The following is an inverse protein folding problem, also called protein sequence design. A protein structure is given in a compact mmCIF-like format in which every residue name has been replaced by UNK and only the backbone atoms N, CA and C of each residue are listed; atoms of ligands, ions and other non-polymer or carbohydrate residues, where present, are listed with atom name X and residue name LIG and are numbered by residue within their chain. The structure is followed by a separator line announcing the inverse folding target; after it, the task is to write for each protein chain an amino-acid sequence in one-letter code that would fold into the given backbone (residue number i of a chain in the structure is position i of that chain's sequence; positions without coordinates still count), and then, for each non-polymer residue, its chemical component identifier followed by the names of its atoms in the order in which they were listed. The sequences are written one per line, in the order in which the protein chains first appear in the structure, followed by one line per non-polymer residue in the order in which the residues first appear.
data_IF_439668003348
#
_entry.id   IF_439668003348
#
_cell.length_a   1.000
_cell.length_b   1.000
_cell.length_c   1.000
_cell.angle_alpha   90.00
_cell.angle_beta   90.00
_cell.angle_gamma   90.00
#
_symmetry.space_group_name_H-M   'P 1'
#
loop_
_entity.id
_entity.type
_entity.pdbx_description
1 polymer ?
#
# COMPACT_ATOMS: atom_id res chain seq x y z
N UNK A 1 -6.78 26.64 -28.83
CA UNK A 1 -7.17 26.47 -27.78
C UNK A 1 -6.71 24.64 -27.63
N UNK A 2 -5.29 24.46 -27.55
CA UNK A 2 -5.33 22.95 -26.38
C UNK A 2 -6.31 22.82 -25.69
N UNK A 3 -7.21 22.33 -25.39
CA UNK A 3 -7.43 21.74 -24.40
C UNK A 3 -6.39 20.81 -23.92
N UNK A 4 -5.90 20.98 -22.34
CA UNK A 4 -4.77 20.22 -21.56
C UNK A 4 -6.10 19.11 -21.16
N UNK A 5 -5.90 17.79 -21.93
CA UNK A 5 -6.54 16.46 -21.55
C UNK A 5 -6.34 16.33 -20.59
N UNK A 6 -7.39 16.84 -19.19
CA UNK A 6 -7.08 16.49 -17.91
C UNK A 6 -6.86 14.81 -17.44
N UNK A 7 -5.77 14.71 -16.74
CA UNK A 7 -5.17 13.63 -16.73
C UNK A 7 -6.07 12.81 -15.77
N UNK A 8 -6.17 11.23 -15.68
CA UNK A 8 -6.63 10.63 -15.00
C UNK A 8 -6.10 9.88 -13.84
N UNK A 9 -6.95 10.29 -13.06
CA UNK A 9 -6.00 9.85 -11.25
C UNK A 9 -5.91 8.21 -10.82
N UNK A 10 -5.68 7.88 -10.06
CA UNK A 10 -5.64 6.61 -9.77
C UNK A 10 -5.45 6.34 -8.21
N UNK A 11 -5.77 5.27 -7.78
CA UNK A 11 -5.20 5.02 -6.25
C UNK A 11 -3.73 4.05 -5.94
N UNK A 12 -3.49 4.44 -5.03
CA UNK A 12 -1.96 4.09 -4.72
C UNK A 12 -2.57 2.53 -4.12
N UNK A 13 -0.81 1.77 -3.70
CA UNK A 13 -1.07 0.23 -3.19
C UNK A 13 -1.74 0.20 -2.13
N UNK A 14 -1.50 1.18 -0.99
CA UNK A 14 -2.34 1.43 0.17
C UNK A 14 -3.67 1.59 0.34
N UNK A 15 -4.61 2.04 -0.72
CA UNK A 15 -6.06 1.99 -1.10
C UNK A 15 -6.51 0.84 -1.91
N UNK A 16 -5.33 0.11 -2.63
CA UNK A 16 -5.81 -1.15 -2.68
C UNK A 16 -5.59 -2.10 -1.51
N UNK A 17 -4.91 -2.07 -1.10
CA UNK A 17 -5.17 -3.03 0.46
C UNK A 17 -5.86 -2.80 1.50
N UNK A 18 -6.40 -1.02 1.43
CA UNK A 18 -7.03 -1.02 2.24
C UNK A 18 -8.76 -1.46 1.77
N UNK A 19 -9.12 -1.21 0.40
CA UNK A 19 -10.15 -1.72 -0.14
C UNK A 19 -10.04 -3.40 -0.02
N UNK A 20 -8.94 -4.39 -0.09
CA UNK A 20 -8.96 -5.74 -0.16
C UNK A 20 -9.32 -5.53 1.57
N UNK A 21 -9.01 -4.94 2.40
CA UNK A 21 -9.34 -5.63 4.16
C UNK A 21 -10.54 -5.09 3.98
N UNK A 22 -11.14 -4.59 3.08
CA UNK A 22 -12.87 -3.94 3.70
C UNK A 22 -13.53 -5.23 2.89
N UNK A 23 -13.46 -5.43 1.64
CA UNK A 23 -13.88 -6.05 0.88
C UNK A 23 -13.62 -8.00 1.86
N UNK A 24 -12.86 -7.97 1.60
CA UNK A 24 -12.38 -9.41 3.20
C UNK A 24 -12.74 -9.22 4.46
N UNK A 25 -13.32 -8.21 5.02
CA UNK A 25 -13.96 -8.54 6.09
C UNK A 25 -15.77 -8.32 5.64
N UNK A 26 -16.01 -7.87 4.88
CA UNK A 26 -17.52 -7.66 4.41
C UNK A 26 -17.83 -9.10 3.83
N UNK A 27 -17.22 -10.27 3.37
CA UNK A 27 -16.93 -11.28 2.53
C UNK A 27 -17.22 -12.30 4.25
N UNK A 28 -16.48 -12.54 5.06
CA UNK A 28 -16.92 -12.62 6.34
C UNK A 28 -17.72 -12.41 7.36
N UNK A 29 -18.39 -11.48 6.96
CA UNK A 29 -19.76 -11.22 7.69
C UNK A 29 -21.01 -11.78 6.15
N UNK A 30 -20.87 -12.47 5.29
CA UNK A 30 -21.86 -13.48 4.42
C UNK A 30 -22.47 -11.81 3.18
N UNK A 31 -21.44 -10.70 2.97
CA UNK A 31 -21.53 -10.19 1.93
C UNK A 31 -20.90 -9.66 1.05
N UNK A 32 -20.92 -10.39 -0.10
CA UNK A 32 -19.53 -10.17 -1.16
C UNK A 32 -20.00 -8.98 -2.34
N UNK A 33 -19.16 -8.14 -2.12
CA UNK A 33 -18.76 -6.85 -3.27
C UNK A 33 -18.36 -6.82 -4.22
N UNK A 34 -18.54 -6.09 -5.42
CA UNK A 34 -17.85 -6.00 -6.41
C UNK A 34 -17.14 -4.54 -6.52
N UNK A 35 -17.10 -3.71 -5.83
CA UNK A 35 -17.00 -2.63 -5.80
C UNK A 35 -17.23 -2.32 -4.31
N UNK A 36 -15.54 -1.27 -3.82
CA UNK A 36 -15.60 -0.72 -2.63
C UNK A 36 -15.11 0.88 -2.49
N UNK A 37 -16.37 1.54 -1.96
CA UNK A 37 -16.23 3.12 -1.86
C UNK A 37 -15.03 2.89 -0.11
N UNK A 38 -14.28 3.84 -0.88
CA UNK A 38 -13.49 3.95 0.48
C UNK A 38 -12.69 5.54 0.30
N UNK A 39 -12.71 6.24 2.01
CA UNK A 39 -12.40 7.51 1.54
C UNK A 39 -10.99 7.39 1.57
N UNK A 40 -9.88 8.03 0.61
CA UNK A 40 -8.38 8.37 0.87
C UNK A 40 -8.10 8.91 2.09
N UNK A 41 -6.71 9.34 2.57
CA UNK A 41 -6.51 9.96 3.00
C UNK A 41 -6.04 11.67 2.77
N UNK A 42 -6.65 11.74 1.76
CA UNK A 42 -6.44 13.30 1.02
C UNK A 42 -8.44 13.56 1.46
N UNK A 43 -9.06 12.89 2.03
CA UNK A 43 -10.23 12.93 2.06
C UNK A 43 -11.44 12.84 0.34
N UNK A 44 -10.77 12.56 -0.70
CA UNK A 44 -11.38 12.02 -1.51
C UNK A 44 -12.19 10.61 -1.52
N UNK A 45 -13.55 10.33 -1.81
CA UNK A 45 -14.02 9.29 -2.02
C UNK A 45 -13.51 8.42 -3.32
N UNK A 46 -12.96 7.25 -3.44
CA UNK A 46 -12.48 6.42 -4.32
C UNK A 46 -13.81 5.07 -4.63
N UNK A 47 -13.76 5.04 -5.15
CA UNK A 47 -13.98 3.59 -6.23
C UNK A 47 -13.41 2.25 -6.49
N UNK A 48 -12.85 1.63 -5.65
CA UNK A 48 -12.44 0.62 -6.17
C UNK A 48 -12.92 -0.71 -6.30
N UNK A 49 -12.76 -0.82 -7.93
CA UNK A 49 -13.25 -2.62 -8.03
C UNK A 49 -12.74 -3.46 -7.37
N UNK A 50 -13.58 -4.67 -7.14
CA UNK A 50 -12.88 -5.74 -6.74
C UNK A 50 -12.52 -7.01 -7.44
N UNK A 51 -11.60 -7.43 -7.68
CA UNK A 51 -11.27 -8.65 -8.84
C UNK A 51 -12.17 -9.78 -8.33
N UNK A 52 -11.48 -10.07 -7.15
CA UNK A 52 -12.01 -11.63 -6.95
C UNK A 52 -12.20 -11.25 -4.99
N UNK A 53 -13.23 -12.17 -4.58
CA UNK A 53 -13.02 -12.30 -3.01
C UNK A 53 -13.35 -13.85 -2.64
N UNK A 54 -12.67 -14.49 -2.00
CA UNK A 54 -12.38 -15.99 -1.54
C UNK A 54 -12.19 -16.02 0.07
N UNK A 55 -13.26 -16.87 0.29
CA UNK A 55 -13.18 -17.53 1.93
C UNK A 55 -12.05 -18.26 1.94
N UNK A 56 -11.22 -18.50 2.79
CA UNK A 56 -10.15 -19.30 3.17
C UNK A 56 -10.57 -20.12 4.62
N UNK A 57 -9.42 -21.21 4.66
CA UNK A 57 -9.64 -21.75 5.74
C UNK A 57 -9.48 -21.02 7.13
N UNK A 58 -9.24 -19.92 7.13
CA UNK A 58 -8.90 -19.37 8.75
C UNK A 58 -9.37 -17.79 8.46
N UNK A 59 -9.72 -16.61 7.31
CA UNK A 59 -10.53 -15.72 6.92
C UNK A 59 -10.56 -15.66 5.45
N UNK A 60 -10.55 -14.66 4.95
CA UNK A 60 -11.02 -14.49 3.52
C UNK A 60 -9.99 -13.31 3.13
N UNK A 61 -9.96 -13.62 1.68
CA UNK A 61 -8.94 -13.25 0.50
C UNK A 61 -9.31 -12.54 -0.25
N UNK A 62 -8.91 -10.72 -0.48
CA UNK A 62 -9.49 -10.28 -1.49
C UNK A 62 -8.36 -9.90 -2.67
N UNK A 63 -8.51 -9.84 -3.97
CA UNK A 63 -7.74 -9.62 -4.95
C UNK A 63 -8.73 -7.85 -5.22
N UNK A 64 -7.61 -6.92 -5.55
CA UNK A 64 -7.41 -5.96 -6.21
C UNK A 64 -6.29 -5.53 -7.17
N UNK A 65 -7.03 -4.92 -8.91
CA UNK A 65 -6.27 -4.38 -9.11
C UNK A 65 -5.85 -3.09 -9.36
N UNK A 66 -4.58 -2.87 -9.04
CA UNK A 66 -3.86 -1.46 -9.10
C UNK A 66 -4.11 -0.82 -9.93
N UNK A 67 -4.82 0.38 -10.16
CA UNK A 67 -5.17 1.43 -11.05
C UNK A 67 -4.19 2.27 -10.76
N UNK A 68 -3.43 3.12 -11.71
CA UNK A 68 -2.81 4.49 -11.22
C UNK A 68 -2.82 5.43 -12.05
N UNK A 69 -4.20 5.59 -13.31
CA UNK A 69 -4.43 6.13 -13.66
C UNK A 69 -3.52 6.53 -15.09
N UNK A 70 -3.64 7.61 -15.20
CA UNK A 70 -2.41 8.16 -16.14
C UNK A 70 -1.13 8.27 -15.98
N UNK A 71 -0.56 7.87 -14.48
CA UNK A 71 0.70 8.33 -14.40
C UNK A 71 1.63 6.36 -14.73
N UNK A 72 3.27 6.98 -14.94
CA UNK A 72 3.39 5.96 -15.20
C UNK A 72 4.39 4.77 -14.20
N UNK A 73 3.41 4.56 -12.83
CA UNK A 73 3.56 3.72 -11.74
C UNK A 73 3.91 2.40 -11.88
N UNK A 74 4.95 2.08 -11.74
CA UNK A 74 5.37 0.84 -12.39
C UNK A 74 4.25 -0.56 -11.80
N UNK A 75 3.91 -0.46 -10.60
CA UNK A 75 3.13 -0.87 -10.12
C UNK A 75 1.63 -1.07 -10.80
N UNK A 76 1.46 -0.19 -11.56
CA UNK A 76 0.10 0.09 -12.60
C UNK A 76 -0.52 -1.27 -12.97
N UNK A 77 -1.32 -2.15 -12.69
CA UNK A 77 -1.96 -3.43 -13.30
C UNK A 77 -1.26 -4.32 -12.69
N UNK A 78 -0.81 -4.43 -11.42
CA UNK A 78 -0.67 -5.60 -10.50
C UNK A 78 -1.10 -5.75 -9.78
N UNK A 79 -1.81 -6.87 -9.45
CA UNK A 79 -2.48 -7.81 -8.41
C UNK A 79 -1.90 -7.61 -6.83
N UNK A 80 -3.11 -6.67 -5.92
CA UNK A 80 -2.86 -7.01 -4.73
C UNK A 80 -3.70 -7.75 -4.26
N UNK A 81 -3.30 -8.24 -3.35
CA UNK A 81 -3.63 -9.59 -2.65
C UNK A 81 -4.13 -9.13 -1.20
N UNK A 82 -5.30 -9.13 -0.22
CA UNK A 82 -5.08 -8.80 1.40
C UNK A 82 -6.10 -9.83 1.37
N UNK A 83 -5.07 -10.45 2.79
CA UNK A 83 -5.93 -11.70 3.31
C UNK A 83 -5.87 -11.25 4.96
N UNK A 84 -7.54 -11.06 5.44
CA UNK A 84 -7.98 -10.81 7.07
C UNK A 84 -8.55 -12.30 7.39
N UNK A 85 -8.06 -12.62 8.66
CA UNK A 85 -7.97 -13.11 9.55
C UNK A 85 -8.13 -12.57 11.03
N UNK A 86 -9.63 -12.51 11.13
CA UNK A 86 -10.65 -11.92 12.13
C UNK A 86 -10.07 -12.70 13.66
N UNK A 87 -9.59 -11.64 14.96
CA UNK A 87 -9.59 -12.32 16.42
C UNK A 87 -10.28 -11.45 17.10
N UNK A 88 -11.33 -12.30 17.47
CA UNK A 88 -12.19 -12.01 18.67
C UNK A 88 -11.57 -11.78 20.00
N UNK A 89 -10.65 -12.08 20.19
CA UNK A 89 -10.10 -12.32 21.78
C UNK A 89 -8.81 -11.35 22.08
N UNK A 90 -8.48 -10.66 20.84
CA UNK A 90 -7.62 -9.42 20.89
C UNK A 90 -7.95 -8.39 19.94
N UNK A 91 -8.16 -6.79 20.38
CA UNK A 91 -8.24 -5.93 19.57
C UNK A 91 -7.21 -5.60 18.67
N UNK A 92 -5.86 -6.05 18.69
CA UNK A 92 -4.95 -6.01 18.15
C UNK A 92 -5.00 -6.11 16.59
N UNK A 93 -4.42 -5.03 15.76
CA UNK A 93 -4.56 -5.04 14.18
C UNK A 93 -2.92 -5.18 14.15
N UNK A 94 -2.79 -6.47 13.70
CA UNK A 94 -1.32 -7.23 12.69
C UNK A 94 -1.17 -6.81 11.72
N UNK A 95 0.13 -6.50 11.32
CA UNK A 95 0.33 -6.42 9.11
C UNK A 95 1.25 -7.22 9.32
N UNK A 96 1.24 -8.26 7.95
CA UNK A 96 1.92 -8.98 7.22
C UNK A 96 2.49 -8.74 6.13
N UNK A 97 3.65 -9.22 5.81
CA UNK A 97 4.18 -9.45 4.50
C UNK A 97 3.85 -10.66 4.18
N UNK A 98 3.29 -10.51 2.70
CA UNK A 98 3.20 -12.04 2.21
C UNK A 98 3.94 -11.39 1.24
N UNK A 99 3.59 -12.55 0.17
CA UNK A 99 4.46 -12.61 -1.45
C UNK A 99 4.82 -11.26 -1.92
N UNK A 100 6.17 -11.11 -2.14
CA UNK A 100 6.03 -9.65 -3.01
C UNK A 100 5.94 -8.28 -2.57
N UNK A 101 6.21 -8.55 -0.95
CA UNK A 101 6.38 -7.31 -0.09
C UNK A 101 7.47 -7.40 0.95
N UNK A 102 7.98 -6.64 0.61
CA UNK A 102 9.47 -6.27 1.26
C UNK A 102 9.65 -6.30 2.95
N UNK A 103 10.64 -6.50 3.41
CA UNK A 103 10.67 -6.35 4.87
C UNK A 103 11.68 -6.00 5.08
N UNK A 104 11.77 -4.28 5.86
CA UNK A 104 12.63 -3.55 6.16
C UNK A 104 13.78 -3.73 6.77
N UNK A 105 14.96 -3.48 6.37
CA UNK A 105 16.44 -4.17 6.96
C UNK A 105 17.19 -2.95 7.62
N UNK A 106 17.25 -1.80 6.92
CA UNK A 106 17.72 -0.26 7.74
C UNK A 106 17.26 0.32 8.07
N UNK A 107 17.70 1.20 8.87
CA UNK A 107 16.95 2.65 9.58
C UNK A 107 16.85 3.59 9.14
N UNK A 108 15.99 4.80 9.30
CA UNK A 108 15.62 5.91 8.55
C UNK A 108 14.97 5.91 8.03
N UNK A 109 13.47 5.01 8.01
CA UNK A 109 12.45 4.85 7.13
C UNK A 109 11.65 5.00 8.34
N UNK A 110 10.35 5.46 7.93
CA UNK A 110 8.72 5.62 8.90
C UNK A 110 8.93 4.19 9.49
N UNK A 111 9.09 3.12 9.19
CA UNK A 111 9.45 2.08 9.12
C UNK A 111 10.58 1.32 9.81
N UNK A 112 10.55 0.93 11.26
CA UNK A 112 11.77 0.29 11.74
C UNK A 112 12.42 -1.24 10.97
N UNK A 113 13.62 -1.10 11.05
CA UNK A 113 14.02 -2.76 10.67
C UNK A 113 13.71 -3.28 11.19
N UNK A 114 13.28 -4.41 10.49
CA UNK A 114 12.49 -5.91 10.80
C UNK A 114 11.23 -6.30 10.56
N UNK A 115 10.44 -4.61 10.28
CA UNK A 115 8.65 -4.84 10.06
C UNK A 115 8.42 -5.21 8.74
N UNK A 116 7.20 -5.26 8.52
CA UNK A 116 6.88 -5.19 6.77
C UNK A 116 6.65 -3.98 6.05
N UNK A 117 6.74 -3.95 4.78
CA UNK A 117 7.65 -2.02 4.22
C UNK A 117 5.76 -2.17 3.69
N UNK A 118 5.21 -1.78 4.72
CA UNK A 118 3.45 -1.09 4.75
C UNK A 118 3.99 0.06 5.90
N UNK A 119 3.94 1.04 4.87
CA UNK A 119 3.73 2.89 4.97
C UNK A 119 2.80 2.99 6.13
N UNK A 120 2.88 4.33 7.21
CA UNK A 120 1.84 4.22 7.98
C UNK A 120 0.63 4.80 7.47
N UNK A 121 0.87 5.49 5.78
CA UNK A 121 -0.73 6.08 5.40
C UNK A 121 -1.44 4.33 5.32
N UNK A 122 -1.57 3.67 4.30
CA UNK A 122 -1.97 2.32 4.23
C UNK A 122 -2.29 1.83 5.42
N UNK A 123 -1.13 1.62 7.33
CA UNK A 123 -1.58 0.66 7.85
C UNK A 123 -2.37 1.84 8.70
N UNK A 124 -2.84 3.02 8.24
CA UNK A 124 -3.65 3.69 9.11
C UNK A 124 -5.53 3.70 8.30
N UNK A 125 -4.92 3.74 7.09
CA UNK A 125 -6.84 3.39 6.21
C UNK A 125 -7.24 2.36 6.51
N UNK A 126 -6.14 0.84 6.40
CA UNK A 126 -6.88 -0.01 6.80
C UNK A 126 -7.28 -0.47 7.96
N UNK A 127 -6.50 -0.04 8.80
CA UNK A 127 -7.29 0.01 10.73
C UNK A 127 -8.52 0.88 10.70
N UNK A 128 -8.58 2.06 10.04
CA UNK A 128 -9.63 2.64 9.82
C UNK A 128 -10.66 1.93 9.76
N UNK A 129 -11.27 1.11 8.34
CA UNK A 129 -11.72 -0.06 7.56
C UNK A 129 -11.87 -0.64 8.76
N UNK A 130 -10.99 -1.80 9.45
CA UNK A 130 -10.94 -2.79 10.62
C UNK A 130 -11.93 -2.20 11.53
N UNK A 131 -11.76 -0.72 12.12
CA UNK A 131 -12.74 -0.20 13.32
C UNK A 131 -14.12 0.33 12.81
N UNK A 132 -14.43 0.52 12.14
CA UNK A 132 -15.27 0.65 11.03
C UNK A 132 -16.21 -0.83 11.36
N UNK A 133 -15.59 -1.63 10.95
CA UNK A 133 -16.66 -3.22 10.55
C UNK A 133 -16.50 -4.01 11.62
N UNK A 134 -15.50 -4.22 12.40
CA UNK A 134 -15.90 -5.35 13.57
C UNK A 134 -16.20 -4.27 14.78
N UNK A 135 -16.58 -5.38 15.51
CA UNK A 135 -17.17 -4.78 16.92
C UNK A 135 -16.01 -4.72 17.96
N UNK A 136 -15.84 -3.06 18.97
CA UNK A 136 -15.08 -3.62 19.85
C UNK A 136 -14.49 -4.55 20.55
N UNK A 137 -13.68 -4.62 20.78
CA UNK A 137 -12.52 -5.36 21.38
C UNK A 137 -12.49 -6.99 19.99
N UNK A 138 -12.47 -6.49 19.48
CA UNK A 138 -12.19 -7.47 17.93
C UNK A 138 -10.84 -6.59 17.40
N UNK A 139 -10.22 -7.64 16.77
CA UNK A 139 -8.83 -7.08 15.82
C UNK A 139 -8.66 -8.48 14.84
N UNK A 140 -7.52 -8.34 13.71
CA UNK A 140 -7.75 -8.80 12.62
C UNK A 140 -6.14 -8.71 12.54
N UNK A 141 -5.75 -10.29 11.81
CA UNK A 141 -4.52 -10.10 11.19
C UNK A 141 -4.24 -9.49 9.44
N UNK A 142 -3.97 -9.33 8.66
CA UNK A 142 -3.84 -8.45 7.74
C UNK A 142 -2.76 -9.01 7.04
N UNK A 143 -2.56 -9.48 5.80
CA UNK A 143 -1.43 -10.18 5.15
C UNK A 143 -1.80 -9.70 3.57
N UNK A 144 -0.80 -8.92 3.46
CA UNK A 144 -1.03 -8.36 1.96
C UNK A 144 0.32 -8.85 0.90
N UNK A 145 -0.35 -9.53 0.04
CA UNK A 145 0.62 -9.66 -1.17
C UNK A 145 0.48 -8.48 -2.49
N UNK A 146 1.84 -8.75 -3.03
CA UNK A 146 1.69 -8.19 -4.31
C UNK A 146 3.01 -9.04 -5.41
N UNK A 147 2.29 -10.16 -5.88
CA UNK A 147 3.57 -11.51 -6.55
C UNK A 147 4.24 -10.91 -7.18
N UNK A 148 4.06 -10.09 -8.38
CA UNK A 148 5.06 -9.17 -9.01
C UNK A 148 6.19 -8.26 -8.05
N UNK A 149 5.75 -8.43 -7.24
CA UNK A 149 6.65 -7.43 -6.20
C UNK A 149 8.32 -7.83 -6.37
N UNK A 150 8.04 -9.09 -6.23
CA UNK A 150 10.04 -8.95 -6.41
C UNK A 150 10.47 -8.79 -7.42
N UNK A 151 10.05 -8.73 -8.35
CA UNK A 151 10.53 -8.31 -9.90
C UNK A 151 10.53 -6.90 -9.81
N UNK A 152 9.27 -6.16 -9.22
CA UNK A 152 9.26 -4.57 -9.59
C UNK A 152 10.02 -4.12 -8.42
N UNK A 153 10.18 -4.65 -7.54
CA UNK A 153 11.29 -3.91 -6.30
C UNK A 153 13.02 -3.92 -6.71
N UNK A 154 13.11 -4.72 -8.24
CA UNK A 154 14.61 -4.68 -8.76
C UNK A 154 14.64 -3.14 -9.53
N UNK A 155 13.27 -2.86 -9.54
CA UNK A 155 13.56 -1.47 -10.71
C UNK A 155 12.82 -0.07 -9.61
N UNK A 156 12.99 -0.13 -8.65
CA UNK A 156 12.88 0.74 -7.69
C UNK A 156 14.17 1.17 -7.07
N UNK A 157 14.17 2.35 -5.81
CA UNK A 157 14.74 2.23 -4.90
C UNK A 157 15.10 1.29 -3.51
N UNK A 158 13.72 0.42 -3.42
CA UNK A 158 13.78 -0.26 -2.27
C UNK A 158 15.01 -1.16 -1.85
N UNK A 159 16.04 -1.74 -2.72
CA UNK A 159 17.04 -2.04 -2.29
C UNK A 159 18.07 -1.32 -1.56
N UNK A 160 18.21 0.12 -2.52
CA UNK A 160 19.39 0.99 -1.89
C UNK A 160 18.51 1.49 -0.63
N UNK A 161 17.36 1.11 -0.32
CA UNK A 161 17.22 2.27 1.23
C UNK A 161 16.63 0.96 2.13
N UNK A 162 17.12 -0.58 1.77
CA UNK A 162 17.39 -1.12 2.64
C UNK A 162 15.71 -2.28 2.96
N UNK A 163 14.91 -2.13 1.38
CA UNK A 163 13.79 -3.14 1.59
C UNK A 163 14.15 -4.06 0.78
N UNK A 164 13.88 -5.09 1.49
CA UNK A 164 14.73 -6.67 0.75
C UNK A 164 13.20 -7.18 0.59
N UNK A 165 13.29 -8.46 -0.37
CA UNK A 165 12.13 -9.53 -0.92
C UNK A 165 11.09 -8.86 -1.19
N UNK A 166 10.72 -7.39 -2.23
CA UNK A 166 9.93 -7.20 -2.40
C UNK A 166 9.65 -5.71 -2.27
N UNK A 167 8.56 -5.12 -3.19
CA UNK A 167 8.01 -3.77 -2.71
C UNK A 167 7.16 -3.27 -1.53
N UNK A 168 7.29 -1.75 -1.37
CA UNK A 168 6.51 -1.27 -0.18
C UNK A 168 5.27 -1.09 -0.63
N UNK A 169 4.35 -1.60 0.41
CA UNK A 169 3.09 -0.59 0.23
C UNK A 169 2.50 0.49 0.58
N UNK A 170 2.34 1.75 -0.19
CA UNK A 170 2.83 2.86 -0.31
C UNK A 170 1.32 4.17 0.02
N UNK A 171 1.54 4.87 0.35
CA UNK A 171 0.22 5.69 -0.10
C UNK A 171 0.13 7.03 1.03
N UNK A 172 0.79 8.51 0.89
CA UNK A 172 0.49 9.10 2.31
C UNK A 172 -0.70 9.98 1.98
N UNK A 173 -1.55 9.88 0.54
CA UNK A 173 -2.57 10.46 0.08
C UNK A 173 -4.21 9.56 -0.31
N UNK A 174 -3.32 8.30 -0.40
CA UNK A 174 -4.36 7.50 -1.21
C UNK A 174 -4.16 7.64 -2.57
N UNK A 175 -4.58 8.78 -3.10
CA UNK A 175 -4.12 8.84 -4.54
C UNK A 175 -3.51 9.00 -5.38
N UNK A 176 -3.42 8.45 -6.58
CA UNK A 176 -2.32 8.80 -7.37
C UNK A 176 -2.35 9.85 -8.33
N UNK A 177 -2.08 11.01 -8.08
CA UNK A 177 -2.18 11.88 -9.13
C UNK A 177 -0.11 12.13 -10.13
N UNK A 178 -0.50 12.04 -11.61
CA UNK A 178 -0.12 11.90 -12.50
C UNK A 178 0.98 13.07 -12.23
N UNK A 179 2.05 13.09 -12.82
CA UNK A 179 3.04 14.36 -12.73
C UNK A 179 3.21 15.56 -11.49
N UNK A 180 2.75 14.97 -10.08
CA UNK A 180 3.16 15.13 -9.32
C UNK A 180 3.96 15.82 -8.13
N UNK A 181 4.47 17.19 -8.40
CA UNK A 181 5.75 17.94 -7.71
C UNK A 181 5.83 17.47 -5.97
N UNK A 182 4.39 16.86 -5.58
CA UNK A 182 4.63 16.43 -4.21
C UNK A 182 4.89 15.21 -3.98
N UNK A 183 4.55 14.22 -5.36
CA UNK A 183 4.83 13.23 -5.36
C UNK A 183 6.31 12.38 -5.63
N UNK A 184 7.01 13.57 -6.56
CA UNK A 184 8.63 13.66 -6.44
C UNK A 184 9.12 14.41 -5.30
N UNK A 185 8.76 15.04 -4.58
CA UNK A 185 9.19 15.79 -2.84
C UNK A 185 9.54 14.53 -2.09
N UNK A 186 7.95 13.62 -1.87
CA UNK A 186 7.79 12.18 -1.16
C UNK A 186 8.84 11.19 -1.45
N UNK A 187 9.51 11.12 -3.27
CA UNK A 187 10.29 9.72 -3.37
C UNK A 187 11.51 10.47 -2.91
N UNK A 188 12.04 11.44 -2.83
CA UNK A 188 13.57 11.81 -2.22
C UNK A 188 13.92 11.68 -0.62
N UNK A 189 12.51 12.39 -0.16
CA UNK A 189 12.77 12.24 1.28
C UNK A 189 13.01 11.12 2.18
N UNK A 190 12.60 9.51 1.66
CA UNK A 190 13.49 8.44 2.00
C UNK A 190 14.49 7.92 2.06
N UNK A 191 15.41 8.61 0.99
CA UNK A 191 16.91 8.49 0.69
C UNK A 191 17.69 9.56 1.40
N UNK A 192 17.08 10.44 1.54
CA UNK A 192 17.77 11.50 2.73
C UNK A 192 17.70 11.15 4.29
N UNK A 193 16.79 10.49 4.67
CA UNK A 193 16.90 9.97 5.86
C UNK A 193 17.53 8.88 5.85
N UNK A 194 17.56 7.68 4.69
CA UNK A 194 18.51 6.47 4.98
C UNK A 194 19.91 7.06 4.87
N UNK A 195 20.30 8.16 4.57
CA UNK A 195 21.57 8.29 3.94
C UNK A 195 22.18 9.06 5.94
N UNK A 196 21.31 9.99 6.29
CA UNK A 196 21.24 10.26 7.56
C UNK A 196 21.75 9.18 8.45
N UNK A 197 20.93 8.40 8.47
CA UNK A 197 20.55 7.43 9.63
C UNK A 197 21.88 6.19 9.48
N UNK A 198 22.86 5.90 8.48
CA UNK A 198 23.80 5.56 7.78
C UNK A 198 24.95 6.48 8.23
N UNK A 199 24.94 7.52 8.46
CA UNK A 199 25.85 8.65 8.88
C UNK A 199 26.68 9.35 8.27
N UNK A 200 25.88 9.43 6.53
CA UNK A 200 26.38 9.96 5.64
C UNK A 200 26.38 11.90 6.11
N UNK A 201 27.11 12.66 6.18
CA UNK A 201 27.01 14.34 6.14
C UNK A 201 26.86 14.59 4.23
N UNK A 202 27.27 13.96 3.86
CA UNK A 202 27.42 15.03 2.01
C UNK A 202 26.06 14.15 1.44
N UNK A 203 25.63 14.98 0.98
CA UNK A 203 24.21 13.89 0.06
C UNK A 203 24.27 15.05 -1.60
N UNK A 204 24.73 14.32 -2.42
CA UNK A 204 24.70 14.70 -3.85
C UNK A 204 23.69 13.97 -4.76
N UNK A 205 23.17 15.30 -5.27
CA UNK A 205 22.02 15.33 -6.27
C UNK A 205 22.68 15.47 -7.43
N UNK A 206 22.06 14.10 -8.70
CA UNK A 206 22.68 13.78 -9.68
C UNK A 206 21.29 13.85 -10.35
N UNK A 207 21.24 14.69 -11.63
CA UNK A 207 20.35 13.56 -12.46
C UNK A 207 20.05 12.62 -13.15
N UNK A 208 18.79 11.58 -12.62
CA UNK A 208 18.84 10.25 -12.96
C UNK A 208 19.68 9.77 -14.86
N UNK A 209 19.74 8.58 -15.00
CA UNK A 209 19.64 7.82 -16.34
C UNK A 209 18.47 8.11 -16.70
N UNK A 210 18.48 9.28 -18.20
CA UNK A 210 17.69 9.63 -18.90
C UNK A 210 17.59 8.47 -19.75
#
# INVERSE_FOLDING_TARGET
FFMRKEMKSGYTTGSCAAAGTKAAILALQGNVVQEIELYALSGELLHIPIKNVELTSTGARAEVIKDAGDDPDITHGASVFTEVKINKDDDKINFYAGLGIGKVTEAGLSIPPGEPAINPGPRKMMTKVVRELLPEGYGCDITISIPKGVELAKKTLNPILGIEGGISVIGTTGVVRPMSEEGFKNSLTPQISVAKANGFDDIIFVPGKI
#
